data_IF_880378813435
#
_entry.id   IF_880378813435
#
_cell.length_a   1.000
_cell.length_b   1.000
_cell.length_c   1.000
_cell.angle_alpha   90.00
_cell.angle_beta   90.00
_cell.angle_gamma   90.00
#
_symmetry.space_group_name_H-M   'P 1'
#
loop_
_entity.id
_entity.type
_entity.pdbx_description
1 polymer ?
#
# COMPACT_ATOMS: atom_id res chain seq x y z
N UNK A 1 -11.71 15.92 -1.33
CA UNK A 1 -10.54 16.15 -1.54
C UNK A 1 -10.30 16.20 -2.96
N UNK A 2 -10.24 15.28 -3.57
CA UNK A 2 -9.98 15.27 -5.33
C UNK A 2 -10.22 16.11 -5.84
N UNK A 3 -11.84 16.75 -6.00
CA UNK A 3 -12.15 17.82 -6.78
C UNK A 3 -11.46 19.66 -6.70
N UNK A 4 -11.09 18.80 -5.09
CA UNK A 4 -9.76 20.62 -4.41
C UNK A 4 -8.72 20.61 -4.96
N UNK A 5 -7.68 19.21 -5.32
CA UNK A 5 -6.36 18.76 -5.86
C UNK A 5 -6.44 19.45 -7.21
N UNK A 6 -7.70 18.88 -8.20
CA UNK A 6 -7.80 18.75 -9.38
C UNK A 6 -7.88 20.47 -10.06
N UNK A 7 -9.13 21.05 -8.80
CA UNK A 7 -8.94 22.99 -8.94
C UNK A 7 -7.79 23.45 -8.89
N UNK A 8 -6.85 23.03 -7.83
CA UNK A 8 -5.73 23.77 -7.34
C UNK A 8 -4.93 23.01 -8.22
N UNK A 9 -4.65 22.33 -9.08
CA UNK A 9 -3.86 21.91 -10.16
C UNK A 9 -3.82 22.88 -11.69
N UNK A 10 -5.41 22.90 -11.59
CA UNK A 10 -5.72 23.76 -13.04
C UNK A 10 -5.11 25.37 -13.07
N UNK A 11 -5.63 25.45 -11.39
CA UNK A 11 -4.89 27.06 -11.31
C UNK A 11 -3.47 27.17 -11.08
N UNK A 12 -2.89 26.26 -11.15
CA UNK A 12 -1.47 26.42 -10.98
C UNK A 12 -0.77 26.06 -12.11
N UNK A 13 -1.49 25.22 -13.12
CA UNK A 13 -1.39 25.60 -14.85
C UNK A 13 -1.34 26.59 -15.32
N UNK A 14 -2.66 27.12 -15.38
CA UNK A 14 -3.40 28.40 -15.78
C UNK A 14 -2.03 29.35 -15.72
N UNK A 15 -1.94 29.78 -14.31
CA UNK A 15 -0.68 30.53 -13.88
C UNK A 15 0.40 30.55 -14.48
N UNK A 16 1.11 29.17 -14.94
CA UNK A 16 2.68 29.30 -15.08
C UNK A 16 2.26 29.40 -16.99
N UNK A 17 1.20 28.31 -17.93
CA UNK A 17 1.22 28.60 -19.16
C UNK A 17 0.73 29.93 -19.65
N UNK A 18 -0.29 30.65 -18.67
CA UNK A 18 -0.66 31.78 -19.53
C UNK A 18 -0.04 33.19 -18.57
N UNK A 19 0.53 33.15 -17.85
CA UNK A 19 1.32 34.21 -16.96
C UNK A 19 0.47 34.69 -16.23
N UNK A 20 -0.32 34.34 -15.88
CA UNK A 20 -1.89 35.04 -14.36
C UNK A 20 -1.19 35.01 -13.33
N UNK A 21 -1.60 35.81 -12.46
CA UNK A 21 -1.09 35.83 -11.18
C UNK A 21 -2.39 35.37 -10.46
N UNK A 22 -2.54 34.05 -9.24
CA UNK A 22 -3.67 33.80 -9.13
C UNK A 22 -3.12 33.49 -7.36
N UNK A 23 -4.14 34.16 -6.78
CA UNK A 23 -3.78 34.20 -5.31
C UNK A 23 -5.24 33.51 -4.74
N UNK A 24 -5.17 32.45 -4.26
CA UNK A 24 -5.81 31.78 -3.14
C UNK A 24 -5.64 31.48 -2.00
N UNK A 25 -6.35 31.74 -0.95
CA UNK A 25 -6.17 31.28 0.12
C UNK A 25 -6.57 29.79 0.72
N UNK A 26 -5.76 29.64 1.55
CA UNK A 26 -5.90 28.03 1.81
C UNK A 26 -5.10 27.55 3.37
N UNK A 27 -6.04 26.80 4.05
CA UNK A 27 -5.98 26.17 5.32
C UNK A 27 -5.04 25.05 5.47
N UNK A 28 -5.31 24.59 4.47
CA UNK A 28 -4.76 23.45 4.38
C UNK A 28 -3.07 23.13 3.96
N UNK A 29 -2.30 23.33 5.28
CA UNK A 29 -0.55 23.52 4.75
C UNK A 29 0.27 22.78 4.11
N UNK A 30 0.03 21.37 4.08
CA UNK A 30 0.73 20.62 3.08
C UNK A 30 0.38 20.90 1.35
N UNK A 31 -1.07 21.00 1.12
CA UNK A 31 -1.59 21.76 -0.17
C UNK A 31 -0.94 22.55 -0.59
N UNK A 32 -0.72 23.87 0.20
CA UNK A 32 -0.14 24.81 0.36
C UNK A 32 1.24 24.80 -0.16
N UNK A 33 2.26 23.99 0.42
CA UNK A 33 3.34 24.12 0.53
C UNK A 33 3.79 23.51 -1.09
N UNK A 34 2.80 22.24 -1.89
CA UNK A 34 2.99 21.88 -2.51
C UNK A 34 2.77 22.63 -4.04
N UNK A 35 2.18 24.03 -4.05
CA UNK A 35 1.22 24.06 -5.14
C UNK A 35 1.30 25.67 -5.05
N UNK A 36 2.13 26.58 -4.16
CA UNK A 36 2.43 27.65 -4.07
C UNK A 36 3.91 28.08 -4.89
N UNK A 37 4.00 29.02 -5.30
CA UNK A 37 5.47 29.44 -5.54
C UNK A 37 5.58 30.59 -5.05
N UNK A 38 4.58 31.75 -4.20
CA UNK A 38 5.27 32.14 -3.27
C UNK A 38 4.08 32.51 -1.92
N UNK A 39 3.91 32.40 -0.94
CA UNK A 39 3.74 32.38 0.37
C UNK A 39 3.37 33.95 0.91
N UNK A 40 2.07 34.36 1.19
CA UNK A 40 1.69 35.46 2.91
C UNK A 40 1.07 34.85 3.54
N UNK A 41 1.61 34.71 4.57
CA UNK A 41 0.61 34.51 5.87
C UNK A 41 -0.01 35.47 6.40
N UNK A 42 -0.94 35.74 7.03
CA UNK A 42 -1.54 36.62 7.39
C UNK A 42 -1.96 36.01 8.90
N UNK A 43 -1.26 37.04 9.61
CA UNK A 43 -1.46 36.87 11.39
C UNK A 43 -2.75 37.56 11.76
N UNK A 44 -3.21 37.67 12.76
CA UNK A 44 -4.11 38.10 13.60
C UNK A 44 -3.93 39.69 13.58
N UNK A 45 -2.43 40.06 13.64
CA UNK A 45 -1.92 41.64 13.92
C UNK A 45 -1.82 42.37 12.52
N UNK A 46 -1.11 41.43 11.92
CA UNK A 46 -0.25 41.66 10.52
C UNK A 46 -0.31 40.55 9.19
N UNK A 47 0.08 41.52 8.58
CA UNK A 47 0.46 40.31 6.91
C UNK A 47 1.93 40.27 6.67
N UNK A 48 2.30 39.35 6.78
CA UNK A 48 4.11 39.11 6.03
C UNK A 48 3.91 39.53 4.76
N UNK A 49 5.43 39.97 4.60
CA UNK A 49 6.09 39.88 3.32
C UNK A 49 5.72 38.62 2.50
N UNK A 50 5.84 39.04 1.09
CA UNK A 50 6.05 37.72 -0.23
C UNK A 50 7.26 36.71 0.80
N UNK A 51 6.90 35.38 1.23
CA UNK A 51 7.97 34.53 1.52
C UNK A 51 8.24 33.63 0.33
N UNK A 52 9.32 32.32 0.07
CA UNK A 52 9.02 31.48 -0.59
C UNK A 52 7.82 30.43 0.46
N UNK A 53 7.94 29.46 -0.39
CA UNK A 53 7.12 28.17 0.43
C UNK A 53 8.30 27.77 1.98
N UNK A 54 9.37 27.47 1.46
CA UNK A 54 10.21 26.88 2.23
C UNK A 54 9.83 27.93 3.65
N UNK A 55 10.40 29.05 3.61
CA UNK A 55 10.60 29.99 4.56
C UNK A 55 8.93 30.08 5.18
N UNK A 56 8.19 30.46 4.52
CA UNK A 56 7.04 30.13 5.30
C UNK A 56 6.53 29.43 5.84
N UNK A 57 6.99 27.96 6.04
CA UNK A 57 6.46 26.69 6.41
C UNK A 57 7.79 26.39 7.21
N UNK A 58 8.62 27.59 7.23
CA UNK A 58 9.13 27.20 8.64
C UNK A 58 9.13 26.85 9.87
N UNK A 59 9.77 26.44 10.80
CA UNK A 59 9.02 26.09 12.16
C UNK A 59 8.92 27.07 12.84
N UNK A 60 9.73 28.62 12.78
CA UNK A 60 9.53 29.67 13.80
C UNK A 60 8.19 30.54 12.79
N UNK A 61 7.62 30.10 11.75
CA UNK A 61 6.87 30.89 11.07
C UNK A 61 5.43 29.85 11.50
N UNK A 62 5.91 28.75 11.44
CA UNK A 62 4.44 28.29 11.88
C UNK A 62 4.33 28.07 13.47
N UNK A 63 5.23 27.86 14.01
CA UNK A 63 4.77 28.44 15.54
C UNK A 63 4.45 29.83 15.87
N UNK A 64 4.59 30.82 15.17
CA UNK A 64 4.23 32.45 15.27
C UNK A 64 2.95 32.22 14.53
N UNK A 65 2.45 32.06 13.26
CA UNK A 65 1.29 31.68 12.48
C UNK A 65 -0.30 31.39 13.43
N UNK A 66 0.19 30.22 14.14
CA UNK A 66 -0.62 29.18 15.01
C UNK A 66 -0.79 29.34 16.30
N UNK A 67 0.07 30.37 17.35
CA UNK A 67 0.59 30.95 18.61
C UNK A 67 1.11 29.44 19.33
N UNK A 68 1.77 28.51 18.41
CA UNK A 68 2.15 27.75 19.48
C UNK A 68 3.26 27.83 19.65
N UNK A 69 2.96 27.05 21.31
CA UNK A 69 4.14 26.92 22.57
C UNK A 69 4.94 25.99 21.42
N UNK A 70 6.78 25.89 22.09
CA UNK A 70 7.90 24.95 21.36
C UNK A 70 7.25 23.50 21.81
N UNK A 71 6.63 23.23 22.94
CA UNK A 71 6.35 21.99 22.99
C UNK A 71 5.08 21.68 22.57
N UNK A 72 4.01 22.38 22.04
CA UNK A 72 2.89 22.10 21.44
C UNK A 72 3.51 21.78 19.91
N UNK A 73 4.34 22.86 19.38
CA UNK A 73 4.56 22.75 18.04
C UNK A 73 5.19 21.36 18.32
N UNK A 74 6.15 20.80 18.48
CA UNK A 74 6.96 19.39 18.92
C UNK A 74 6.04 18.18 18.72
N UNK A 75 5.04 18.71 19.44
CA UNK A 75 3.86 17.62 19.77
C UNK A 75 3.32 17.13 18.29
N UNK A 76 3.23 18.72 17.76
CA UNK A 76 2.49 18.57 16.34
C UNK A 76 3.13 18.58 14.93
N UNK A 77 4.36 19.07 15.37
CA UNK A 77 4.87 18.84 14.05
C UNK A 77 6.43 18.37 14.52
N UNK A 78 6.67 18.20 15.86
CA UNK A 78 8.13 18.27 16.63
C UNK A 78 8.99 16.98 16.10
N UNK A 79 8.40 16.15 15.11
CA UNK A 79 9.17 14.85 14.88
C UNK A 79 9.57 15.35 13.30
N UNK A 80 9.89 16.11 12.52
CA UNK A 80 10.53 16.20 11.35
C UNK A 80 10.97 14.22 11.30
N UNK A 81 10.20 13.60 11.17
CA UNK A 81 10.02 11.85 10.78
C UNK A 81 11.49 12.11 10.41
N UNK A 82 12.35 11.53 10.23
CA UNK A 82 13.81 10.97 9.53
C UNK A 82 12.79 10.83 8.18
N UNK A 83 13.68 11.40 7.13
CA UNK A 83 12.94 11.24 5.85
C UNK A 83 12.69 10.01 5.83
N UNK A 84 11.73 9.33 5.75
CA UNK A 84 11.55 8.13 5.50
C UNK A 84 12.44 7.72 3.98
N UNK A 85 13.06 6.59 3.99
CA UNK A 85 13.67 6.44 2.72
C UNK A 85 12.33 6.30 1.63
N UNK A 86 12.48 6.98 0.81
CA UNK A 86 11.10 7.01 -0.18
C UNK A 86 11.08 6.10 -1.25
N UNK A 87 10.66 5.48 -1.49
CA UNK A 87 10.93 3.90 -2.55
C UNK A 87 10.89 5.09 -3.72
N UNK A 88 11.88 5.18 -4.64
CA UNK A 88 12.10 6.56 -5.66
C UNK A 88 12.40 5.00 -6.92
N UNK A 89 11.32 4.50 -7.56
CA UNK A 89 11.40 3.87 -8.58
C UNK A 89 10.35 4.05 -9.58
N UNK A 90 10.96 4.45 -10.95
CA UNK A 90 9.91 4.89 -12.07
C UNK A 90 9.85 4.24 -13.17
N UNK A 91 8.61 4.13 -13.58
CA UNK A 91 8.28 3.80 -15.40
C UNK A 91 7.96 4.65 -16.49
N UNK A 92 7.93 4.19 -17.02
CA UNK A 92 7.60 5.09 -18.50
C UNK A 92 6.13 4.52 -19.08
N UNK A 93 4.83 5.70 -19.06
CA UNK A 93 3.82 5.22 -19.32
C UNK A 93 3.68 6.61 -20.55
N UNK A 94 3.97 6.42 -21.47
CA UNK A 94 4.05 7.50 -22.81
C UNK A 94 4.64 8.33 -22.68
N UNK A 95 4.34 9.25 -22.59
CA UNK A 95 5.60 10.31 -22.08
C UNK A 95 5.43 10.93 -20.79
N UNK A 96 5.02 10.38 -19.88
CA UNK A 96 4.94 10.26 -18.46
C UNK A 96 5.62 9.20 -17.29
N UNK A 97 6.33 9.66 -16.29
CA UNK A 97 7.50 9.32 -15.47
C UNK A 97 6.42 8.58 -14.54
N UNK A 98 6.10 7.69 -14.13
CA UNK A 98 5.19 7.39 -12.74
C UNK A 98 5.71 6.58 -11.92
N UNK A 99 5.69 7.22 -10.96
CA UNK A 99 6.20 6.35 -9.48
C UNK A 99 5.63 5.09 -9.41
N UNK A 100 6.48 3.92 -9.22
CA UNK A 100 6.06 2.90 -8.87
C UNK A 100 5.96 2.73 -6.83
N UNK A 101 4.97 1.97 -6.93
CA UNK A 101 4.73 1.78 -4.95
C UNK A 101 5.58 0.38 -4.79
N UNK A 102 5.13 -0.51 -4.15
CA UNK A 102 5.32 -1.82 -3.18
C UNK A 102 3.87 -2.72 -2.89
N UNK A 103 4.07 -4.31 -3.64
CA UNK A 103 2.93 -5.05 -3.17
C UNK A 103 2.56 -5.12 -1.60
N UNK A 104 1.18 -5.36 -1.32
CA UNK A 104 1.07 -5.83 0.16
C UNK A 104 2.23 -7.36 0.52
N UNK A 105 2.27 -7.42 -0.73
CA UNK A 105 3.52 -9.36 -0.45
C UNK A 105 4.83 -8.72 -0.34
N UNK A 106 5.39 -7.26 -0.43
CA UNK A 106 6.54 -7.00 -0.29
C UNK A 106 6.66 -6.13 1.06
N UNK A 107 5.37 -5.61 1.33
CA UNK A 107 4.84 -5.47 2.59
C UNK A 107 5.20 -6.12 4.23
N UNK A 108 4.13 -7.26 3.82
CA UNK A 108 4.13 -8.53 5.26
C UNK A 108 5.93 -9.11 5.22
N UNK A 109 6.55 -9.12 3.65
CA UNK A 109 8.22 -9.99 3.66
C UNK A 109 8.48 -8.92 4.63
N UNK A 110 9.15 -7.58 4.40
CA UNK A 110 9.55 -6.64 5.63
C UNK A 110 9.56 -6.48 6.80
N UNK A 111 7.94 -6.34 6.99
CA UNK A 111 7.24 -6.54 8.23
C UNK A 111 8.09 -8.10 8.82
N UNK A 112 7.73 -8.89 8.43
CA UNK A 112 8.60 -10.53 8.71
C UNK A 112 9.99 -10.05 9.36
N UNK A 113 10.56 -9.58 8.08
CA UNK A 113 12.01 -9.53 7.95
C UNK A 113 12.44 -8.56 9.72
N UNK A 114 11.89 -7.21 9.54
CA UNK A 114 11.98 -6.18 10.59
C UNK A 114 11.93 -7.07 11.96
N UNK A 115 10.53 -7.88 12.52
CA UNK A 115 10.25 -8.77 13.32
C UNK A 115 10.66 -9.66 13.84
N UNK A 116 11.50 -10.26 12.66
CA UNK A 116 12.22 -11.59 13.02
C UNK A 116 13.56 -10.91 13.58
N UNK A 117 14.32 -10.02 12.71
CA UNK A 117 15.54 -9.21 13.43
C UNK A 117 15.20 -8.71 14.41
N UNK A 118 13.84 -8.12 15.45
CA UNK A 118 13.83 -7.23 16.74
C UNK A 118 13.82 -8.43 17.52
N UNK A 119 13.76 -9.53 17.25
CA UNK A 119 13.78 -11.09 18.18
C UNK A 119 14.62 -11.43 18.04
N UNK A 120 15.68 -11.72 17.38
CA UNK A 120 17.06 -12.40 17.06
C UNK A 120 17.84 -11.46 17.60
N UNK A 121 17.81 -10.43 17.64
CA UNK A 121 18.97 -9.34 18.14
C UNK A 121 18.89 -8.15 18.88
N UNK A 122 17.41 -8.33 19.64
CA UNK A 122 16.94 -7.46 20.84
C UNK A 122 17.09 -5.97 20.00
N UNK A 123 17.22 -5.91 18.96
CA UNK A 123 17.06 -4.30 18.58
C UNK A 123 15.86 -4.27 17.22
N UNK A 124 15.12 -3.28 17.35
CA UNK A 124 14.56 -2.84 16.68
C UNK A 124 15.10 -2.07 15.06
N UNK A 125 14.44 -2.41 14.06
CA UNK A 125 15.59 -1.94 12.76
C UNK A 125 15.13 -0.32 12.58
N UNK A 126 15.77 0.60 12.31
CA UNK A 126 15.22 1.95 11.34
C UNK A 126 14.81 1.47 10.53
N UNK A 127 15.67 0.90 9.30
CA UNK A 127 15.31 0.22 7.75
C UNK A 127 14.97 -0.87 7.58
N UNK A 128 13.96 -1.68 7.20
CA UNK A 128 14.14 -2.84 6.58
C UNK A 128 14.61 -3.18 4.99
N UNK A 129 14.84 -3.81 4.33
CA UNK A 129 15.51 -4.21 2.82
C UNK A 129 14.78 -5.09 2.52
N UNK A 130 14.50 -5.48 0.95
CA UNK A 130 14.51 -6.84 0.69
C UNK A 130 14.39 -6.91 -1.27
N UNK A 131 15.14 -7.86 -1.53
CA UNK A 131 14.94 -8.48 -3.02
C UNK A 131 13.74 -8.78 -3.47
N UNK A 132 12.88 -7.73 -4.38
CA UNK A 132 11.81 -8.29 -4.80
C UNK A 132 11.90 -9.46 -5.91
N UNK A 133 11.08 -9.89 -6.32
CA UNK A 133 11.22 -10.95 -7.47
C UNK A 133 10.99 -10.17 -8.54
N UNK A 134 11.12 -9.31 -8.60
CA UNK A 134 11.60 -7.88 -9.96
C UNK A 134 13.11 -7.87 -9.86
N UNK A 135 13.71 -8.15 -8.87
CA UNK A 135 15.35 -8.04 -8.77
C UNK A 135 15.36 -6.35 -7.94
N UNK A 136 14.14 -5.88 -7.84
CA UNK A 136 14.15 -4.86 -7.43
C UNK A 136 14.60 -4.60 -5.94
N UNK A 137 15.47 -3.57 -5.35
CA UNK A 137 15.56 -3.45 -3.34
C UNK A 137 14.55 -2.54 -3.45
N UNK A 138 13.69 -2.77 -2.20
CA UNK A 138 12.83 -2.87 -1.32
C UNK A 138 13.30 -1.72 -0.09
N UNK A 139 13.47 -0.51 0.00
CA UNK A 139 14.26 -0.14 1.69
C UNK A 139 13.29 1.03 2.12
N UNK A 140 12.84 0.36 3.18
CA UNK A 140 11.59 1.10 3.91
C UNK A 140 12.23 1.48 5.00
N UNK A 141 10.99 2.43 6.09
CA UNK A 141 10.96 2.74 7.60
C UNK A 141 10.38 1.88 8.16
N UNK A 142 10.24 0.96 9.11
CA UNK A 142 8.64 0.52 9.62
C UNK A 142 7.78 1.56 9.83
N UNK A 143 6.73 1.64 10.14
CA UNK A 143 5.68 2.41 10.94
C UNK A 143 6.37 2.20 12.95
N UNK A 144 6.29 1.02 12.86
CA UNK A 144 6.30 0.79 14.23
C UNK A 144 7.37 -0.79 14.15
N UNK A 145 8.14 -1.29 15.19
CA UNK A 145 8.62 -2.51 15.15
C UNK A 145 9.05 -2.77 16.68
N UNK A 146 7.92 -3.67 17.24
CA UNK A 146 7.83 -3.92 18.90
C UNK A 146 7.52 -5.07 19.39
N UNK A 147 8.21 -5.43 20.45
CA UNK A 147 7.91 -7.16 21.21
C UNK A 147 6.87 -7.25 21.35
N UNK A 148 5.98 -8.21 21.64
CA UNK A 148 4.77 -8.33 21.43
C UNK A 148 4.96 -9.46 22.92
N UNK A 149 3.79 -10.12 23.94
CA UNK A 149 3.87 -11.12 24.48
C UNK A 149 4.64 -12.54 24.37
N UNK A 150 4.25 -12.95 23.06
CA UNK A 150 4.85 -14.02 22.70
C UNK A 150 5.30 -13.67 21.46
N UNK A 151 6.08 -12.77 20.88
CA UNK A 151 6.99 -12.17 19.70
C UNK A 151 7.35 -10.92 19.28
N UNK A 152 7.39 -10.53 18.53
CA UNK A 152 7.53 -9.64 17.66
C UNK A 152 6.27 -9.17 16.87
N UNK A 153 5.97 -7.71 16.66
CA UNK A 153 5.39 -7.20 15.49
C UNK A 153 6.28 -6.03 14.87
N UNK A 154 6.26 -6.31 13.45
CA UNK A 154 6.98 -4.48 12.98
C UNK A 154 5.52 -4.42 11.23
N UNK A 155 5.37 -3.32 11.32
CA UNK A 155 4.30 -2.68 10.35
C UNK A 155 4.96 -2.07 9.14
N UNK A 156 4.50 -2.15 7.81
CA UNK A 156 5.22 -1.62 7.03
C UNK A 156 3.90 -0.72 6.34
N UNK A 157 4.40 0.62 5.87
CA UNK A 157 2.87 1.37 5.42
C UNK A 157 2.70 0.87 3.48
N UNK A 158 2.00 0.29 3.28
CA UNK A 158 1.63 0.22 1.96
C UNK A 158 1.93 1.62 0.87
N UNK A 159 2.48 1.68 0.36
CA UNK A 159 2.81 2.38 -1.11
C UNK A 159 2.52 2.00 -2.05
N UNK A 160 1.46 2.58 -2.67
CA UNK A 160 0.84 2.43 -4.22
C UNK A 160 1.69 2.80 -5.33
N UNK A 161 2.76 3.94 -4.96
CA UNK A 161 3.46 4.84 -5.94
C UNK A 161 2.01 5.88 -6.48
N UNK A 162 2.16 6.47 -7.68
CA UNK A 162 1.44 7.10 -8.57
C UNK A 162 -0.20 5.98 -8.92
N UNK A 163 0.10 4.72 -8.72
CA UNK A 163 -1.27 3.49 -9.04
C UNK A 163 -2.39 3.99 -8.18
N UNK A 164 -3.75 4.19 -8.33
CA UNK A 164 -5.01 4.54 -8.00
C UNK A 164 -4.97 2.89 -7.22
N UNK A 165 -4.33 2.42 -5.99
CA UNK A 165 -4.56 1.58 -5.34
C UNK A 165 -5.56 2.41 -3.78
N UNK A 166 -6.63 1.65 -3.42
CA UNK A 166 -6.93 2.06 -2.53
C UNK A 166 -6.78 1.25 -1.04
N UNK A 167 -5.76 0.80 -1.12
CA UNK A 167 -4.66 0.06 -0.47
C UNK A 167 -3.50 0.93 -0.16
N UNK A 168 -3.42 1.87 -0.22
CA UNK A 168 -2.19 3.27 -0.15
C UNK A 168 -2.21 3.24 1.51
N UNK A 169 -0.88 3.75 2.05
CA UNK A 169 -1.25 4.30 3.14
C UNK A 169 -1.68 3.30 4.30
N UNK A 170 -2.30 1.96 4.14
CA UNK A 170 -2.49 1.16 4.86
C UNK A 170 -1.51 0.12 5.54
N UNK A 171 -1.70 0.05 6.90
CA UNK A 171 -0.44 -0.89 7.81
C UNK A 171 -0.79 -2.56 7.43
N UNK A 172 0.55 -2.58 6.67
CA UNK A 172 0.66 -4.12 6.74
C UNK A 172 1.52 -4.77 7.85
N UNK A 173 0.94 -5.66 8.63
CA UNK A 173 1.63 -6.21 10.17
C UNK A 173 1.77 -7.07 9.97
N UNK A 174 3.48 -7.70 10.05
CA UNK A 174 3.69 -9.22 10.53
C UNK A 174 4.11 -9.22 11.92
N UNK A 175 3.06 -10.30 12.01
CA UNK A 175 3.41 -10.73 13.89
C UNK A 175 4.44 -12.17 13.64
N UNK A 176 5.39 -12.17 14.55
CA UNK A 176 6.56 -12.94 14.54
C UNK A 176 6.99 -13.58 15.87
N UNK A 177 6.36 -15.06 15.66
CA UNK A 177 6.96 -15.73 16.83
C UNK A 177 7.71 -16.71 16.64
N UNK A 178 9.24 -17.35 17.60
CA UNK A 178 10.11 -18.10 17.08
C UNK A 178 9.37 -19.44 17.29
N UNK A 179 10.05 -20.53 16.73
CA UNK A 179 9.63 -21.71 17.06
C UNK A 179 10.91 -22.25 16.94
N UNK A 180 11.34 -22.49 18.41
CA UNK A 180 12.50 -23.77 18.99
C UNK A 180 12.44 -24.86 18.58
N UNK A 181 13.26 -26.04 18.06
CA UNK A 181 13.19 -27.11 17.91
C UNK A 181 12.91 -27.83 16.93
N UNK A 182 12.31 -26.80 15.97
CA UNK A 182 11.26 -26.68 14.28
C UNK A 182 12.00 -26.27 13.77
N UNK A 183 12.03 -26.45 11.93
CA UNK A 183 13.01 -25.69 10.95
C UNK A 183 11.49 -25.07 10.07
N UNK A 184 10.57 -25.07 10.48
CA UNK A 184 9.31 -24.70 9.83
C UNK A 184 9.24 -23.17 9.77
N UNK A 185 8.52 -23.05 8.63
CA UNK A 185 7.92 -21.33 8.45
C UNK A 185 6.56 -21.33 8.23
N UNK A 186 5.48 -21.11 9.37
CA UNK A 186 4.21 -21.25 9.61
C UNK A 186 3.27 -19.62 9.33
N UNK A 187 2.82 -19.75 8.07
CA UNK A 187 2.47 -18.26 7.88
C UNK A 187 0.92 -18.86 7.50
N UNK A 188 0.24 -17.66 8.44
CA UNK A 188 -1.05 -17.42 8.10
C UNK A 188 -1.65 -16.06 8.12
N UNK A 189 -2.80 -15.96 8.05
CA UNK A 189 -3.47 -14.73 7.92
C UNK A 189 -4.42 -14.05 9.68
N UNK A 190 -4.19 -12.76 9.82
CA UNK A 190 -4.80 -12.49 10.95
C UNK A 190 -5.75 -11.63 9.91
N UNK A 191 -6.22 -10.76 11.31
CA UNK A 191 -7.46 -9.53 11.17
C UNK A 191 -6.43 -8.82 9.79
N UNK A 192 -8.19 -8.91 9.16
CA UNK A 192 -7.91 -7.61 7.78
C UNK A 192 -7.31 -8.25 6.27
N UNK A 193 -6.86 -9.63 6.74
CA UNK A 193 -6.31 -10.39 5.56
C UNK A 193 -7.79 -11.32 5.29
N UNK A 194 -7.80 -11.08 4.04
CA UNK A 194 -9.26 -12.30 3.82
C UNK A 194 -9.58 -13.97 3.99
N UNK A 195 -9.93 -14.34 3.60
CA UNK A 195 -9.87 -16.55 4.00
C UNK A 195 -10.63 -16.82 2.01
N UNK A 196 -9.62 -17.33 1.92
CA UNK A 196 -10.39 -18.13 0.57
C UNK A 196 -11.59 -18.67 0.41
N UNK A 197 -12.95 -18.23 -0.34
CA UNK A 197 -14.15 -18.68 0.03
C UNK A 197 -14.41 -19.98 -1.16
N UNK A 198 -13.88 -19.25 -2.77
CA UNK A 198 -14.20 -19.98 -3.67
C UNK A 198 -13.20 -20.51 -4.38
N UNK A 199 -13.29 -21.85 -5.14
CA UNK A 199 -12.43 -22.54 -5.85
C UNK A 199 -11.60 -21.90 -7.26
N UNK A 200 -10.21 -22.25 -7.51
CA UNK A 200 -9.34 -21.15 -8.61
C UNK A 200 -8.62 -20.06 -7.95
N UNK A 201 -8.42 -20.09 -6.65
CA UNK A 201 -7.49 -18.61 -6.35
C UNK A 201 -6.43 -19.52 -5.92
N UNK A 202 -4.95 -18.62 -6.05
CA UNK A 202 -3.85 -19.44 -5.86
C UNK A 202 -3.93 -19.91 -4.16
N UNK A 203 -4.76 -19.67 -3.39
CA UNK A 203 -4.78 -20.93 -2.01
C UNK A 203 -6.15 -21.76 -2.31
N UNK A 204 -5.75 -22.71 -1.61
CA UNK A 204 -6.91 -23.60 -1.18
C UNK A 204 -8.38 -22.85 -0.25
N UNK A 205 -9.50 -23.36 -0.62
CA UNK A 205 -10.71 -22.70 0.25
C UNK A 205 -10.17 -23.34 1.67
N UNK A 206 -10.58 -21.60 2.02
CA UNK A 206 -10.31 -21.82 3.99
C UNK A 206 -9.40 -21.19 4.08
N UNK A 207 -7.63 -21.34 3.22
CA UNK A 207 -6.55 -20.81 3.65
C UNK A 207 -6.74 -19.06 3.39
N UNK A 208 -5.91 -18.41 4.14
CA UNK A 208 -5.46 -17.11 4.12
C UNK A 208 -5.44 -16.72 2.54
N UNK A 209 -5.73 -15.44 2.25
CA UNK A 209 -5.82 -15.13 0.73
C UNK A 209 -4.06 -14.10 0.51
N UNK A 210 -3.70 -14.88 1.26
CA UNK A 210 -1.94 -14.86 0.80
C UNK A 210 -1.43 -15.52 -0.28
N UNK A 211 -0.57 -15.19 -1.26
CA UNK A 211 -0.51 -15.76 -2.45
C UNK A 211 0.99 -16.52 -2.39
N UNK A 212 1.19 -17.28 -3.44
CA UNK A 212 2.06 -18.16 -3.00
C UNK A 212 3.64 -17.50 -3.00
N UNK A 213 3.77 -16.33 -4.21
CA UNK A 213 5.03 -15.46 -3.98
C UNK A 213 4.88 -14.76 -2.75
N UNK A 214 3.90 -13.99 -2.28
CA UNK A 214 3.97 -13.27 -1.30
C UNK A 214 4.83 -14.44 0.12
N UNK A 215 4.21 -15.43 0.21
CA UNK A 215 4.27 -16.79 1.21
C UNK A 215 5.88 -16.82 1.13
N UNK A 216 6.66 -17.18 -0.34
CA UNK A 216 8.07 -17.67 -0.51
C UNK A 216 8.78 -15.90 -0.20
N UNK A 217 8.20 -14.84 -0.62
CA UNK A 217 9.52 -13.65 -0.15
C UNK A 217 8.92 -13.63 1.97
N UNK A 218 8.17 -14.07 2.38
CA UNK A 218 8.54 -13.72 3.84
C UNK A 218 9.40 -14.76 4.24
N UNK A 219 9.25 -15.96 3.81
CA UNK A 219 9.87 -17.45 4.07
C UNK A 219 11.42 -17.01 3.79
N UNK A 220 12.15 -16.38 2.57
CA UNK A 220 12.89 -15.93 2.39
C UNK A 220 13.78 -14.57 3.46
N UNK A 221 12.56 -13.90 3.52
CA UNK A 221 13.62 -13.23 4.38
C UNK A 221 13.40 -13.65 5.60
N UNK A 222 12.98 -14.23 6.21
CA UNK A 222 12.90 -14.78 7.72
C UNK A 222 14.41 -16.00 7.44
N UNK A 223 14.35 -16.45 6.52
CA UNK A 223 15.52 -17.49 6.37
C UNK A 223 16.61 -16.66 6.70
N UNK A 224 16.97 -15.27 5.81
CA UNK A 224 18.04 -14.39 5.98
C UNK A 224 18.41 -13.75 7.32
N UNK A 225 17.26 -13.73 7.62
CA UNK A 225 17.27 -13.10 9.19
C UNK A 225 17.75 -14.23 10.26
N UNK A 226 17.54 -15.48 9.99
CA UNK A 226 17.78 -16.38 10.70
C UNK A 226 19.27 -16.83 10.54
N UNK A 227 19.96 -16.66 9.19
CA UNK A 227 21.10 -17.41 8.53
C UNK A 227 22.03 -16.03 9.11
N UNK A 228 21.74 -15.04 9.55
CA UNK A 228 22.39 -13.44 9.66
C UNK A 228 22.81 -13.15 11.22
N UNK A 229 21.59 -14.34 12.56
CA UNK A 229 21.40 -14.15 13.45
C UNK A 229 21.90 -16.12 14.34
N UNK A 230 22.82 -16.69 13.02
CA UNK A 230 22.81 -17.84 13.37
C UNK A 230 21.55 -18.51 13.99
N UNK A 231 20.47 -18.63 13.87
CA UNK A 231 19.06 -19.00 14.16
C UNK A 231 18.54 -19.86 13.54
N UNK A 232 18.59 -21.36 14.15
CA UNK A 232 18.61 -22.86 13.52
C UNK A 232 16.99 -22.83 13.84
N UNK A 233 15.82 -22.01 14.45
CA UNK A 233 14.51 -23.10 14.27
C UNK A 233 13.99 -22.17 13.38
N UNK A 234 12.45 -22.93 13.61
CA UNK A 234 11.30 -22.14 12.63
C UNK A 234 10.75 -20.84 13.08
N UNK A 235 9.69 -20.31 12.18
CA UNK A 235 8.97 -19.70 12.95
C UNK A 235 7.19 -19.26 12.42
N UNK A 236 6.57 -18.80 13.26
CA UNK A 236 5.49 -18.88 13.01
C UNK A 236 4.97 -17.15 13.11
N UNK A 237 4.19 -16.88 11.67
CA UNK A 237 4.26 -15.92 11.11
C UNK A 237 2.37 -15.46 10.93
N UNK A 238 1.87 -14.08 11.38
CA UNK A 238 0.57 -13.84 11.27
C UNK A 238 0.55 -12.54 10.75
N UNK A 239 0.05 -12.29 9.61
CA UNK A 239 -0.14 -11.06 8.49
C UNK A 239 -1.62 -10.27 8.65
N UNK A 240 -1.69 -8.96 8.97
CA UNK A 240 -2.80 -8.52 9.43
C UNK A 240 -2.39 -6.98 8.57
N UNK A 241 -3.70 -6.47 8.40
CA UNK A 241 -3.67 -5.39 7.71
C UNK A 241 -4.99 -4.64 8.50
N UNK A 242 -4.13 -3.27 9.05
CA UNK A 242 -5.63 -3.00 9.53
C UNK A 242 -6.84 -1.70 8.42
N UNK A 243 -7.44 -2.34 9.09
CA UNK A 243 -8.82 -1.34 8.78
C UNK A 243 -9.13 -2.34 6.86
N UNK A 244 -8.31 -3.55 7.19
CA UNK A 244 -8.54 -4.07 5.78
C UNK A 244 -9.78 -4.93 5.50
N UNK A 245 -10.79 -5.27 6.54
CA UNK A 245 -11.57 -5.89 6.34
C UNK A 245 -13.08 -4.74 5.68
N UNK A 246 -12.67 -3.57 6.20
CA UNK A 246 -13.25 -2.04 5.60
C UNK A 246 -13.17 -1.85 4.34
N UNK A 247 -12.02 -1.83 3.65
CA UNK A 247 -11.37 -1.17 2.52
C UNK A 247 -11.81 -2.89 1.41
N UNK A 248 -11.80 -4.57 1.84
CA UNK A 248 -11.78 -5.08 1.12
C UNK A 248 -13.04 -5.35 0.53
N UNK A 249 -14.52 -4.64 1.29
CA UNK A 249 -15.19 -4.32 0.76
C UNK A 249 -15.53 -3.32 -0.59
N UNK A 250 -14.48 -2.97 -0.80
CA UNK A 250 -14.53 -1.55 -2.18
C UNK A 250 -13.59 -2.06 -2.93
N UNK A 251 -13.28 -3.24 -2.85
CA UNK A 251 -12.10 -4.02 -3.90
C UNK A 251 -12.84 -5.04 -4.42
N UNK A 252 -12.29 -5.91 -5.24
CA UNK A 252 -12.88 -6.77 -6.16
C UNK A 252 -12.90 -8.35 -5.38
N UNK A 253 -11.98 -8.56 -4.22
CA UNK A 253 -12.20 -9.33 -3.22
C UNK A 253 -13.44 -10.14 -3.03
N UNK A 254 -14.01 -9.21 -2.84
CA UNK A 254 -15.88 -10.17 -2.26
C UNK A 254 -16.16 -10.96 -3.57
N UNK A 255 -15.71 -10.36 -4.89
CA UNK A 255 -16.16 -11.04 -6.36
C UNK A 255 -15.62 -12.20 -6.19
N UNK A 256 -14.67 -12.19 -6.12
CA UNK A 256 -13.29 -13.30 -6.46
C UNK A 256 -13.40 -14.56 -5.59
N UNK A 257 -14.09 -14.37 -4.50
CA UNK A 257 -14.24 -15.21 -3.33
C UNK A 257 -13.09 -15.18 -2.70
N UNK A 258 -12.81 -13.92 -2.08
CA UNK A 258 -11.89 -13.42 -0.68
C UNK A 258 -12.75 -12.58 0.13
N UNK A 259 -13.58 -13.41 1.37
CA UNK A 259 -13.91 -13.06 2.26
C UNK A 259 -13.60 -12.38 3.77
N UNK A 260 -13.92 -11.37 4.35
CA UNK A 260 -13.07 -10.92 5.49
C UNK A 260 -12.29 -9.85 5.67
N UNK A 261 -11.50 -9.95 4.86
CA UNK A 261 -10.03 -8.49 4.37
C UNK A 261 -9.52 -8.91 2.93
N UNK A 262 -8.59 -7.88 2.91
CA UNK A 262 -7.81 -7.90 1.89
C UNK A 262 -6.81 -9.52 1.14
N UNK A 263 -6.51 -9.26 0.02
CA UNK A 263 -5.41 -10.41 -0.39
C UNK A 263 -4.23 -9.73 0.01
N UNK A 264 -3.04 -10.49 0.92
CA UNK A 264 -2.09 -10.11 0.03
C UNK A 264 -1.32 -11.10 -0.98
N UNK A 265 -0.97 -10.36 -2.53
CA UNK A 265 -0.37 -10.32 -3.36
C UNK A 265 0.75 -9.21 -3.54
N UNK A 266 0.98 -9.77 -5.20
CA UNK A 266 1.94 -9.58 -6.27
C UNK A 266 3.34 -10.53 -6.25
N UNK A 267 3.09 -10.59 -7.62
CA UNK A 267 3.90 -11.58 -8.31
C UNK A 267 5.14 -10.84 -8.55
N UNK A 268 5.68 -9.94 -8.55
CA UNK A 268 6.48 -9.03 -9.14
C UNK A 268 7.57 -8.02 -7.96
N UNK A 269 6.58 -8.24 -6.69
CA UNK A 269 6.55 -7.34 -5.47
C UNK A 269 6.66 -5.75 -5.65
N UNK A 270 6.53 -5.22 -7.15
CA UNK A 270 6.06 -4.07 -7.42
C UNK A 270 5.09 -3.33 -8.05
N UNK A 271 4.34 -2.40 -7.70
CA UNK A 271 3.30 -1.72 -7.78
C UNK A 271 3.51 -0.82 -9.45
N UNK A 272 3.62 -1.04 -10.45
CA UNK A 272 3.55 -0.15 -11.48
C UNK A 272 2.27 0.00 -11.66
N UNK A 273 1.99 1.86 -12.18
CA UNK A 273 0.79 2.51 -12.17
C UNK A 273 0.36 2.06 -13.63
N UNK A 274 -0.91 1.45 -13.87
CA UNK A 274 -1.48 1.38 -15.05
C UNK A 274 -0.76 -0.08 -15.88
N UNK A 275 -0.39 -0.78 -15.31
CA UNK A 275 0.01 -1.88 -15.40
C UNK A 275 -0.96 -2.84 -16.43
N UNK A 276 -0.77 -3.13 -17.77
CA UNK A 276 -1.44 -3.67 -18.36
C UNK A 276 -1.33 -5.38 -18.45
N UNK A 277 -0.47 -5.57 -17.52
CA UNK A 277 0.01 -7.26 -16.91
C UNK A 277 -1.29 -7.24 -15.96
N UNK A 278 -1.37 -6.56 -14.91
CA UNK A 278 -2.41 -6.21 -13.95
C UNK A 278 -3.69 -7.02 -14.58
N UNK A 279 -4.03 -5.96 -15.76
CA UNK A 279 -5.45 -6.31 -15.98
C UNK A 279 -5.91 -7.62 -16.94
N UNK A 280 -4.46 -8.16 -17.44
CA UNK A 280 -4.45 -9.27 -17.94
C UNK A 280 -4.46 -10.42 -17.16
N UNK A 281 -4.03 -10.20 -15.95
CA UNK A 281 -4.32 -11.09 -14.87
C UNK A 281 -5.39 -11.32 -14.13
N UNK A 282 -5.62 -10.37 -14.11
CA UNK A 282 -7.29 -9.70 -13.63
C UNK A 282 -8.57 -10.71 -14.25
N UNK A 283 -7.81 -10.68 -15.41
CA UNK A 283 -9.06 -10.86 -16.89
C UNK A 283 -8.38 -12.74 -16.62
N UNK A 284 -7.62 -13.58 -16.98
CA UNK A 284 -7.14 -14.81 -16.64
C UNK A 284 -7.82 -15.41 -15.56
N UNK A 285 -7.50 -15.01 -14.17
CA UNK A 285 -8.29 -15.07 -13.18
C UNK A 285 -9.93 -15.29 -13.10
N UNK A 286 -10.63 -14.95 -13.85
CA UNK A 286 -11.98 -14.66 -14.47
C UNK A 286 -12.48 -15.30 -15.19
N UNK A 287 -11.59 -15.56 -16.09
CA UNK A 287 -12.19 -16.84 -17.01
C UNK A 287 -11.77 -18.41 -16.34
N UNK A 288 -10.75 -18.43 -15.53
CA UNK A 288 -10.40 -19.51 -14.89
C UNK A 288 -11.56 -19.88 -14.08
N UNK A 289 -12.37 -18.91 -12.67
CA UNK A 289 -12.98 -19.12 -12.09
C UNK A 289 -14.45 -19.40 -12.85
N UNK A 290 -14.98 -19.14 -14.12
CA UNK A 290 -15.77 -18.96 -15.32
C UNK A 290 -15.70 -20.70 -15.78
N UNK A 291 -14.60 -20.93 -16.21
CA UNK A 291 -14.24 -21.95 -16.75
C UNK A 291 -14.27 -22.87 -15.96
N UNK A 292 -14.19 -23.17 -14.01
CA UNK A 292 -14.14 -23.78 -13.20
C UNK A 292 -15.79 -24.37 -12.72
N UNK A 293 -17.08 -23.16 -12.68
CA UNK A 293 -17.60 -23.11 -12.66
C UNK A 293 -18.63 -24.04 -13.79
N UNK A 294 -18.23 -23.49 -15.31
CA UNK A 294 -18.81 -24.11 -16.27
C UNK A 294 -18.60 -25.87 -16.54
N UNK A 295 -17.46 -26.36 -15.23
CA UNK A 295 -17.30 -27.85 -15.35
C UNK A 295 -18.18 -28.78 -15.32
N UNK A 296 -18.85 -28.57 -14.29
CA UNK A 296 -20.20 -29.02 -14.04
C UNK A 296 -21.31 -28.90 -14.46
N UNK A 297 -21.45 -27.98 -15.43
CA UNK A 297 -22.66 -27.34 -16.12
C UNK A 297 -22.89 -28.42 -16.83
N UNK A 298 -24.60 -28.63 -17.71
CA UNK A 298 -24.74 -29.53 -18.91
C UNK A 298 -25.01 -28.47 -19.74
N UNK A 299 -24.36 -29.24 -21.10
CA UNK A 299 -24.29 -28.12 -22.46
C UNK A 299 -23.19 -27.63 -22.82
N UNK A 300 -23.20 -26.87 -24.09
CA UNK A 300 -22.10 -26.28 -24.48
C UNK A 300 -20.94 -25.40 -23.74
N UNK A 301 -19.83 -25.13 -23.66
CA UNK A 301 -19.13 -24.27 -22.85
C UNK A 301 -19.19 -23.04 -23.44
N UNK A 302 -19.75 -21.82 -22.99
CA UNK A 302 -19.76 -20.42 -23.80
C UNK A 302 -19.58 -19.41 -22.67
N UNK A 303 -18.34 -18.44 -23.04
CA UNK A 303 -18.25 -17.69 -21.98
C UNK A 303 -17.82 -16.33 -23.41
N UNK A 304 -19.17 -15.52 -22.82
CA UNK A 304 -19.41 -13.69 -23.08
C UNK A 304 -18.56 -12.78 -22.41
N UNK A 305 -17.74 -11.89 -22.89
CA UNK A 305 -16.44 -10.94 -22.34
C UNK A 305 -17.44 -9.69 -22.78
N UNK A 306 -17.74 -9.01 -21.78
CA UNK A 306 -18.26 -7.39 -21.84
C UNK A 306 -17.24 -6.55 -21.49
N UNK A 307 -17.04 -5.39 -22.25
CA UNK A 307 -16.38 -4.33 -21.63
C UNK A 307 -17.33 -3.34 -20.52
N UNK A 308 -16.54 -3.57 -19.22
CA UNK A 308 -16.86 -2.26 -18.07
C UNK A 308 -18.79 -3.11 -17.80
N UNK A 309 -19.06 -2.16 -16.79
CA UNK A 309 -20.53 -2.24 -16.30
C UNK A 309 -21.49 -2.34 -17.52
N UNK A 310 -21.67 -1.06 -18.33
CA UNK A 310 -22.53 -1.11 -20.25
C UNK A 310 -22.64 -2.50 -20.13
N UNK A 311 -21.26 -3.01 -20.62
CA UNK A 311 -21.15 -4.20 -21.30
C UNK A 311 -22.11 -5.30 -20.43
N UNK A 312 -21.99 -4.89 -19.22
CA UNK A 312 -22.83 -6.23 -18.28
C UNK A 312 -24.70 -6.35 -18.32
N UNK A 313 -24.61 -4.57 -18.01
CA UNK A 313 -26.08 -3.90 -18.08
C UNK A 313 -26.88 -4.77 -19.60
N UNK A 314 -26.10 -4.51 -20.66
CA UNK A 314 -26.46 -5.04 -22.04
C UNK A 314 -26.91 -6.02 -21.81
N UNK A 315 -25.71 -7.35 -21.44
CA UNK A 315 -25.88 -8.71 -21.38
C UNK A 315 -26.74 -9.32 -20.91
N UNK A 316 -27.17 -8.57 -19.67
CA UNK A 316 -28.30 -8.69 -18.69
C UNK A 316 -29.77 -9.07 -19.28
N UNK A 317 -29.64 -7.62 -19.95
CA UNK A 317 -30.95 -7.76 -20.57
C UNK A 317 -31.16 -8.06 -21.87
N UNK A 318 -30.12 -8.36 -23.20
CA UNK A 318 -30.41 -9.08 -24.49
C UNK A 318 -30.25 -10.25 -24.18
N UNK A 319 -29.09 -11.57 -23.14
CA UNK A 319 -29.24 -12.78 -23.14
C UNK A 319 -29.02 -12.78 -21.64
N UNK A 320 -29.96 -12.91 -21.21
CA UNK A 320 -30.43 -13.25 -19.71
C UNK A 320 -30.11 -14.67 -19.37
N UNK A 321 -30.00 -15.72 -20.39
CA UNK A 321 -29.33 -16.86 -20.19
C UNK A 321 -27.71 -17.21 -19.53
N UNK A 322 -27.13 -15.83 -19.79
CA UNK A 322 -25.81 -15.94 -19.35
C UNK A 322 -25.69 -15.10 -18.18
N UNK A 323 -25.73 -15.82 -16.80
CA UNK A 323 -25.67 -15.29 -15.37
C UNK A 323 -23.94 -15.43 -15.07
#
# INVERSE_FOLDING_TARGET
>A
IKGKIELLTILQKLAHEQGLAVIVSLHELDMAQKIADAVVCVFPDHVSGVLTPDAAFAPDNIRALYALSEEQYTALFGQAKPQKPTFEHYVRSGQKLLRCGYTTGTCAALGAAGAARLLLTGHAPETVALRTPKGIVVEVAPLFCRRTDTGAECAIEKDGGDDVDVTTGLPVIATVELLPGCTEIRIDGGRGVGRVTKPGLDQPVGAAAINHVPRQMIAEALRREAEAACYTGGFAVTISIQNGEEVARRTFNPHIGVEGGLSVLGTSGIVEPMSQQAILDTIQLEMNQAALRAKNAPGPRRLVLAPGNYGLDYLASALPQFE
#
